data_IF_573390082858
#
_entry.id   IF_573390082858
#
_cell.length_a   1.000
_cell.length_b   1.000
_cell.length_c   1.000
_cell.angle_alpha   90.00
_cell.angle_beta   90.00
_cell.angle_gamma   90.00
#
_symmetry.space_group_name_H-M   'P 1'
#
loop_
_entity.id
_entity.type
_entity.pdbx_description
1 polymer ?
#
# COMPACT_ATOMS: atom_id res chain seq x y z
N UNK A 1 -45.96 49.67 24.80
CA UNK A 1 -45.03 48.79 24.87
C UNK A 1 -44.60 47.84 23.83
N UNK A 2 -43.65 47.73 23.09
CA UNK A 2 -43.55 46.85 22.23
C UNK A 2 -42.79 45.63 22.90
N UNK A 3 -43.64 44.65 22.59
CA UNK A 3 -42.35 43.07 22.90
C UNK A 3 -41.49 42.88 21.84
N UNK A 4 -40.10 43.44 22.54
CA UNK A 4 -38.94 42.91 21.18
C UNK A 4 -38.84 41.38 22.05
N UNK A 5 -38.57 40.58 21.16
CA UNK A 5 -38.33 38.96 21.73
C UNK A 5 -36.71 38.94 20.10
N UNK A 6 -35.88 40.06 20.83
CA UNK A 6 -34.79 39.52 20.34
C UNK A 6 -34.14 37.62 20.64
N UNK A 7 -34.45 36.79 19.65
CA UNK A 7 -33.15 35.92 19.39
C UNK A 7 -31.94 35.65 19.26
N UNK A 8 -30.95 35.83 20.23
CA UNK A 8 -29.40 35.63 20.00
C UNK A 8 -29.36 33.81 19.94
N UNK A 9 -28.96 33.52 18.74
CA UNK A 9 -28.69 32.24 18.12
C UNK A 9 -26.85 32.24 18.28
N UNK A 10 -26.16 31.79 19.19
CA UNK A 10 -24.73 31.73 19.23
C UNK A 10 -24.21 30.47 18.63
N UNK A 11 -23.80 31.03 17.39
CA UNK A 11 -22.45 30.54 16.39
C UNK A 11 -22.90 29.85 15.08
N UNK A 12 -22.31 30.18 14.01
CA UNK A 12 -22.24 29.51 12.64
C UNK A 12 -23.80 30.74 12.00
N UNK A 13 -23.07 30.42 10.49
CA UNK A 13 -24.02 31.99 9.38
C UNK A 13 -25.49 30.23 9.41
N UNK A 14 -26.43 30.89 9.82
CA UNK A 14 -27.67 29.99 9.90
C UNK A 14 -27.98 30.43 8.62
N UNK A 15 -28.90 29.53 7.39
CA UNK A 15 -29.31 29.59 6.51
C UNK A 15 -30.84 29.35 7.21
N UNK A 16 -31.68 29.77 7.07
CA UNK A 16 -33.08 29.25 6.89
C UNK A 16 -34.38 29.71 6.17
N UNK A 17 -35.25 29.04 5.58
CA UNK A 17 -36.08 28.95 4.46
C UNK A 17 -37.59 28.61 4.57
N UNK A 18 -38.14 29.42 3.93
CA UNK A 18 -40.35 28.94 3.96
C UNK A 18 -41.01 30.33 3.81
N UNK A 19 -41.55 30.73 2.66
CA UNK A 19 -42.67 31.48 2.83
C UNK A 19 -43.63 31.02 1.87
N UNK A 20 -44.36 31.61 2.55
CA UNK A 20 -46.01 31.73 1.66
C UNK A 20 -47.22 32.81 2.28
N UNK A 21 -46.95 33.76 1.70
CA UNK A 21 -48.07 34.63 0.79
C UNK A 21 -47.36 35.17 -0.32
N UNK A 22 -48.58 35.35 -1.81
CA UNK A 22 -48.45 36.41 -2.53
C UNK A 22 -47.73 37.34 -2.87
N UNK A 23 -47.21 37.26 -4.19
CA UNK A 23 -46.10 37.78 -4.76
C UNK A 23 -45.80 39.73 -4.49
N UNK A 24 -47.02 40.16 -4.62
CA UNK A 24 -46.98 41.68 -4.29
C UNK A 24 -47.20 42.44 -3.06
N UNK A 25 -46.96 41.48 -1.89
CA UNK A 25 -46.68 42.13 -0.38
C UNK A 25 -44.39 42.29 -0.54
N UNK A 26 -44.01 41.84 -1.52
CA UNK A 26 -42.92 41.81 -1.13
C UNK A 26 -41.89 42.85 -1.98
N UNK A 27 -42.22 43.01 -3.30
CA UNK A 27 -41.46 44.14 -3.22
C UNK A 27 -41.39 46.01 -2.78
N UNK A 28 -42.42 46.00 -2.14
CA UNK A 28 -42.78 46.60 -0.96
C UNK A 28 -42.04 46.98 0.31
N UNK A 29 -41.25 45.43 0.30
CA UNK A 29 -39.97 45.18 1.89
C UNK A 29 -39.10 44.99 1.16
N UNK A 30 -38.22 45.70 0.24
CA UNK A 30 -37.46 45.39 -0.40
C UNK A 30 -36.96 47.34 -1.24
N UNK A 31 -38.01 47.89 -1.08
CA UNK A 31 -37.75 49.48 -1.29
C UNK A 31 -38.11 50.47 -0.06
N UNK A 32 -38.40 49.94 1.22
CA UNK A 32 -38.44 50.45 2.33
C UNK A 32 -37.57 50.58 3.52
N UNK A 33 -36.41 50.15 3.42
CA UNK A 33 -35.25 50.12 4.35
C UNK A 33 -33.63 49.98 3.93
N UNK A 34 -33.28 51.88 4.53
CA UNK A 34 -32.11 52.23 4.42
C UNK A 34 -31.43 51.32 5.25
N UNK A 35 -31.75 50.53 6.38
CA UNK A 35 -31.56 50.22 7.81
C UNK A 35 -31.07 49.13 8.20
N UNK A 36 -31.02 48.49 7.07
CA UNK A 36 -30.66 46.45 7.62
C UNK A 36 -29.74 45.88 6.77
N UNK A 37 -28.71 45.47 7.04
CA UNK A 37 -26.96 44.85 6.69
C UNK A 37 -27.93 43.47 6.83
N UNK A 38 -28.85 43.08 5.43
CA UNK A 38 -28.72 41.93 5.18
C UNK A 38 -27.31 41.67 3.85
N UNK A 39 -26.62 40.62 3.84
CA UNK A 39 -25.99 40.36 3.08
C UNK A 39 -25.58 38.86 2.76
N UNK A 40 -25.86 38.64 1.49
CA UNK A 40 -26.09 37.12 1.03
C UNK A 40 -27.12 36.80 1.83
N UNK A 41 -28.21 36.56 -0.14
CA UNK A 41 -29.64 36.07 0.73
C UNK A 41 -30.18 35.24 -1.07
N UNK A 42 -30.48 34.65 -1.14
CA UNK A 42 -31.67 34.22 -2.09
C UNK A 42 -32.84 33.86 -1.91
N UNK A 43 -33.42 34.02 -2.90
CA UNK A 43 -35.27 33.86 -3.23
C UNK A 43 -35.49 33.43 -4.49
N UNK A 44 -35.95 32.25 -4.63
CA UNK A 44 -36.89 31.94 -5.55
C UNK A 44 -38.58 31.56 -5.26
N UNK A 45 -39.03 31.98 -6.24
CA UNK A 45 -40.79 31.51 -6.71
C UNK A 45 -41.01 30.27 -7.25
N UNK A 46 -41.75 29.18 -6.64
CA UNK A 46 -42.32 27.98 -7.16
C UNK A 46 -43.61 28.02 -7.68
N UNK A 47 -44.05 28.33 -9.12
CA UNK A 47 -45.14 27.73 -9.39
C UNK A 47 -45.69 26.48 -9.03
N UNK A 48 -46.89 26.62 -8.67
CA UNK A 48 -47.32 24.99 -8.41
C UNK A 48 -49.22 24.96 -9.18
N UNK A 49 -49.08 24.79 -9.85
CA UNK A 49 -50.35 24.37 -10.95
C UNK A 49 -51.74 24.32 -10.12
N UNK A 50 -51.28 23.61 -8.84
CA UNK A 50 -53.14 23.08 -8.13
C UNK A 50 -52.54 23.68 -6.68
N UNK A 51 -51.85 24.23 -6.22
CA UNK A 51 -51.79 25.14 -4.44
C UNK A 51 -51.00 26.09 -4.69
N UNK A 52 -51.31 26.99 -3.76
CA UNK A 52 -50.29 28.70 -3.76
C UNK A 52 -49.19 28.75 -3.70
N UNK A 53 -48.74 29.22 -4.44
CA UNK A 53 -47.30 28.85 -4.95
C UNK A 53 -46.72 29.84 -3.57
N UNK A 54 -46.13 28.96 -2.61
CA UNK A 54 -44.81 29.55 -2.01
C UNK A 54 -43.46 29.83 -2.65
N UNK A 55 -43.04 30.64 -1.51
CA UNK A 55 -42.31 31.43 -1.65
C UNK A 55 -40.97 31.23 -1.13
N UNK A 56 -39.49 30.56 -1.47
CA UNK A 56 -38.30 29.66 -0.92
C UNK A 56 -37.42 30.81 -0.78
N UNK A 57 -36.89 31.35 0.45
CA UNK A 57 -35.54 32.05 0.65
C UNK A 57 -34.74 31.47 1.22
N UNK A 58 -33.56 31.61 0.94
CA UNK A 58 -32.21 31.42 2.01
C UNK A 58 -31.67 32.44 2.11
N UNK A 59 -30.89 32.97 3.44
CA UNK A 59 -30.59 34.13 3.77
C UNK A 59 -29.31 33.77 4.99
N UNK A 60 -28.17 34.21 4.48
CA UNK A 60 -26.72 33.95 5.12
C UNK A 60 -26.42 35.14 5.93
N UNK A 61 -27.00 35.34 7.24
CA UNK A 61 -26.79 36.69 8.21
C UNK A 61 -26.41 36.39 9.48
N UNK A 62 -25.21 37.25 10.29
CA UNK A 62 -24.96 36.52 11.78
C UNK A 62 -26.04 36.99 12.85
N UNK A 63 -27.37 38.11 12.49
CA UNK A 63 -27.70 38.56 13.06
C UNK A 63 -29.26 38.28 12.03
N UNK A 64 -30.67 37.68 13.26
CA UNK A 64 -31.70 37.96 12.34
C UNK A 64 -32.88 38.88 13.71
N UNK A 65 -33.50 39.94 13.07
CA UNK A 65 -34.66 40.32 14.07
C UNK A 65 -35.79 40.07 13.46
N UNK A 66 -37.23 39.28 14.08
CA UNK A 66 -38.31 39.52 13.37
C UNK A 66 -39.38 40.73 13.93
N UNK A 67 -39.28 41.51 12.64
CA UNK A 67 -40.55 42.83 12.84
C UNK A 67 -41.68 42.48 12.75
N UNK A 68 -42.48 42.67 13.48
CA UNK A 68 -43.50 42.97 13.64
C UNK A 68 -44.70 43.94 13.13
N UNK A 69 -45.14 43.68 11.67
CA UNK A 69 -46.06 45.05 11.05
C UNK A 69 -47.72 45.22 11.62
N UNK A 70 -47.99 46.60 12.36
CA UNK A 70 -48.80 46.35 12.69
C UNK A 70 -50.15 47.07 11.50
N UNK A 71 -50.36 45.92 10.69
CA UNK A 71 -50.85 45.98 9.41
C UNK A 71 -52.72 44.74 9.64
N UNK A 72 -53.66 45.46 9.89
CA UNK A 72 -54.84 44.61 9.89
C UNK A 72 -55.24 43.82 9.24
N UNK A 73 -53.95 42.90 8.28
CA UNK A 73 -54.90 42.27 7.84
C UNK A 73 -54.70 40.64 7.53
N UNK A 74 -54.75 39.89 7.48
CA UNK A 74 -54.97 38.37 7.68
C UNK A 74 -53.48 37.99 8.19
N UNK A 75 -53.29 37.71 9.85
CA UNK A 75 -51.46 37.33 9.71
C UNK A 75 -51.18 36.08 9.25
N UNK A 76 -50.43 36.07 8.11
CA UNK A 76 -49.45 34.71 7.89
C UNK A 76 -48.26 35.02 8.36
N UNK A 77 -48.00 33.88 9.07
CA UNK A 77 -46.79 33.66 9.90
C UNK A 77 -45.73 33.31 8.58
N UNK A 78 -44.42 33.89 8.37
CA UNK A 78 -43.80 32.98 7.27
C UNK A 78 -42.83 31.61 8.40
N UNK A 79 -42.58 30.66 7.78
CA UNK A 79 -41.97 29.37 8.59
C UNK A 79 -40.27 28.95 8.78
N UNK A 80 -40.08 30.00 9.64
CA UNK A 80 -38.55 30.24 9.98
C UNK A 80 -37.74 29.25 10.33
N UNK A 81 -37.13 27.84 9.71
CA UNK A 81 -35.88 26.82 9.92
C UNK A 81 -35.15 27.10 10.05
N UNK A 82 -34.12 26.50 10.69
CA UNK A 82 -32.51 26.24 10.26
C UNK A 82 -32.59 25.15 9.57
N UNK A 83 -31.63 25.65 8.21
CA UNK A 83 -31.34 24.52 7.45
C UNK A 83 -30.22 23.55 7.98
N UNK A 84 -30.41 22.30 7.19
CA UNK A 84 -29.25 21.14 7.68
C UNK A 84 -28.25 21.18 6.52
N UNK A 85 -28.02 21.68 5.81
CA UNK A 85 -26.97 22.10 4.68
C UNK A 85 -27.85 23.19 3.58
N UNK A 86 -26.23 24.28 3.70
CA UNK A 86 -26.66 25.75 2.85
C UNK A 86 -26.69 24.73 1.26
N UNK A 87 -25.65 23.79 0.49
CA UNK A 87 -25.78 23.57 -0.53
C UNK A 87 -27.14 22.52 -1.10
N UNK A 88 -27.72 22.33 -0.15
CA UNK A 88 -29.15 21.26 -0.56
C UNK A 88 -30.08 22.48 -0.78
N UNK A 89 -30.17 23.23 -0.01
CA UNK A 89 -31.27 24.50 0.28
C UNK A 89 -30.97 24.97 -1.12
N UNK A 90 -29.36 25.87 -1.27
CA UNK A 90 -29.72 26.48 -2.74
C UNK A 90 -29.47 25.64 -3.83
N UNK A 91 -29.55 24.41 -3.90
CA UNK A 91 -29.79 23.48 -5.42
C UNK A 91 -31.46 23.02 -5.67
N UNK A 92 -32.04 23.26 -4.26
CA UNK A 92 -33.54 23.61 -4.16
C UNK A 92 -34.15 24.37 -4.73
N UNK A 93 -33.43 25.06 -3.89
CA UNK A 93 -34.12 27.17 -4.48
C UNK A 93 -33.81 27.09 -6.16
N UNK A 94 -32.56 27.05 -6.06
CA UNK A 94 -32.23 26.80 -8.01
C UNK A 94 -32.94 26.09 -9.20
N UNK A 95 -33.61 25.17 -8.36
CA UNK A 95 -33.99 24.24 -9.10
C UNK A 95 -35.32 24.58 -10.03
N UNK A 96 -35.94 25.41 -10.08
CA UNK A 96 -37.20 25.93 -11.17
C UNK A 96 -36.69 27.66 -11.60
N UNK A 97 -35.84 27.74 -11.75
CA UNK A 97 -35.02 28.99 -12.42
C UNK A 97 -35.05 30.28 -12.33
N UNK A 98 -36.46 30.89 -11.28
CA UNK A 98 -36.78 32.05 -10.96
C UNK A 98 -36.39 32.40 -9.56
N UNK A 99 -35.04 32.47 -9.54
CA UNK A 99 -34.66 33.43 -8.53
C UNK A 99 -33.80 34.84 -8.38
N UNK A 100 -34.19 34.80 -7.08
CA UNK A 100 -33.20 36.44 -7.25
C UNK A 100 -31.96 36.43 -5.96
N UNK A 101 -30.98 36.61 -6.24
CA UNK A 101 -29.42 36.84 -5.53
C UNK A 101 -29.00 38.17 -5.15
N UNK A 102 -28.62 38.29 -3.80
CA UNK A 102 -27.87 38.99 -3.23
C UNK A 102 -26.63 38.80 -2.79
N UNK A 103 -25.31 39.36 -2.98
CA UNK A 103 -24.17 38.35 -2.77
C UNK A 103 -23.69 37.60 -2.81
N UNK A 104 -22.67 36.45 -2.49
CA UNK A 104 -22.03 35.46 -3.21
C UNK A 104 -22.35 34.35 -1.93
N UNK A 105 -22.89 33.51 -2.30
CA UNK A 105 -23.14 32.42 -2.02
C UNK A 105 -21.65 31.57 -1.06
N UNK A 106 -22.07 30.87 0.20
CA UNK A 106 -20.77 30.54 1.12
C UNK A 106 -21.20 29.16 0.93
N UNK A 107 -20.49 28.39 1.29
CA UNK A 107 -20.32 26.58 1.10
C UNK A 107 -19.84 26.74 2.35
N UNK A 108 -20.73 26.56 3.53
CA UNK A 108 -20.91 25.80 4.81
C UNK A 108 -19.73 24.76 5.25
N UNK A 109 -18.95 25.43 5.90
CA UNK A 109 -17.77 23.99 5.76
C UNK A 109 -18.24 22.67 6.68
N UNK A 110 -19.81 22.83 7.08
CA UNK A 110 -20.33 21.39 7.87
C UNK A 110 -20.64 20.81 6.32
N UNK A 111 -20.72 21.78 5.33
CA UNK A 111 -21.16 20.95 4.07
C UNK A 111 -20.01 20.04 3.85
N UNK A 112 -20.74 18.79 4.21
CA UNK A 112 -20.09 17.43 2.93
C UNK A 112 -20.15 17.52 1.98
N UNK A 113 -21.07 17.68 1.59
CA UNK A 113 -21.67 17.34 -0.01
C UNK A 113 -21.01 17.87 -0.95
N UNK A 114 -20.57 19.39 -0.86
CA UNK A 114 -19.19 19.95 -2.00
C UNK A 114 -17.94 19.46 -1.90
N UNK A 115 -17.87 18.20 -1.81
CA UNK A 115 -16.59 17.46 -1.41
C UNK A 115 -15.48 17.29 -2.56
N UNK A 116 -14.11 17.96 -1.87
CA UNK A 116 -13.47 17.31 -2.74
C UNK A 116 -13.09 16.04 -2.14
N UNK A 117 -13.36 15.37 -3.24
CA UNK A 117 -13.04 13.34 -3.28
C UNK A 117 -13.47 12.93 -2.08
N UNK A 118 -14.68 11.84 -1.51
CA UNK A 118 -14.56 11.33 -0.24
C UNK A 118 -13.48 10.96 0.08
N UNK A 119 -12.69 10.86 1.32
CA UNK A 119 -11.38 10.31 2.04
C UNK A 119 -11.19 9.38 1.27
N UNK A 120 -12.53 8.14 1.62
CA UNK A 120 -12.55 6.89 0.95
C UNK A 120 -12.23 6.61 -0.68
N UNK A 121 -13.01 7.94 -1.28
CA UNK A 121 -12.08 7.46 -2.90
C UNK A 121 -10.84 8.12 -2.73
N UNK A 122 -10.48 8.74 -2.20
CA UNK A 122 -8.75 8.69 -1.99
C UNK A 122 -8.21 7.71 -1.68
N UNK A 123 -8.34 7.15 -0.82
CA UNK A 123 -7.68 5.71 -0.40
C UNK A 123 -8.10 4.66 -1.91
N UNK A 124 -9.41 4.60 -2.15
CA UNK A 124 -9.84 3.70 -3.37
C UNK A 124 -9.13 4.27 -4.37
N UNK A 125 -8.57 4.88 -5.04
CA UNK A 125 -8.21 5.63 -5.83
C UNK A 125 -6.14 5.08 -5.68
N UNK A 126 -5.85 5.50 -4.61
CA UNK A 126 -4.58 5.35 -4.14
C UNK A 126 -3.85 3.62 -4.02
N UNK A 127 -5.06 3.00 -3.33
CA UNK A 127 -5.02 1.00 -3.80
C UNK A 127 -4.90 1.04 -5.32
N UNK A 128 -5.66 1.78 -5.97
CA UNK A 128 -5.67 1.42 -7.13
C UNK A 128 -4.72 1.81 -8.28
N UNK A 129 -3.73 2.74 -7.92
CA UNK A 129 -2.83 2.86 -8.38
C UNK A 129 -2.08 2.05 -8.95
N UNK A 130 -1.03 2.40 -10.01
CA UNK A 130 -0.11 1.41 -10.58
C UNK A 130 1.16 1.12 -10.00
N UNK A 131 1.06 1.87 -9.18
CA UNK A 131 2.86 1.82 -8.30
C UNK A 131 2.60 2.70 -6.41
N UNK A 132 3.41 2.39 -5.68
CA UNK A 132 3.62 3.06 -4.27
C UNK A 132 4.06 4.26 -4.31
N UNK A 133 4.69 4.68 -5.07
CA UNK A 133 4.93 6.20 -5.73
C UNK A 133 3.89 7.17 -6.65
N UNK A 134 2.76 6.39 -7.21
CA UNK A 134 1.53 7.02 -7.59
C UNK A 134 0.71 6.82 -6.23
N UNK A 135 0.20 5.90 -5.78
CA UNK A 135 -0.58 5.55 -4.57
C UNK A 135 -0.04 6.98 -3.31
N UNK A 136 0.95 7.05 -3.15
CA UNK A 136 1.57 8.23 -2.21
C UNK A 136 1.81 9.67 -3.50
N UNK A 137 1.51 9.30 -4.25
CA UNK A 137 1.45 11.05 -4.94
C UNK A 137 0.14 11.31 -4.98
N UNK A 138 -1.24 10.62 -5.06
CA UNK A 138 -2.70 10.96 -4.72
C UNK A 138 -2.72 11.01 -3.63
N UNK A 139 -2.45 10.42 -2.18
CA UNK A 139 -2.51 10.77 -1.09
C UNK A 139 -1.79 12.03 -0.86
N UNK A 140 -0.69 12.76 -1.42
CA UNK A 140 -0.08 13.93 -1.18
C UNK A 140 -1.09 15.11 -1.44
N UNK A 141 -1.57 14.58 -3.02
CA UNK A 141 -2.47 15.78 -3.49
C UNK A 141 -3.60 16.10 -2.97
N UNK A 142 -4.93 15.00 -2.81
CA UNK A 142 -5.93 14.72 -2.35
C UNK A 142 -6.02 14.33 -0.90
N UNK A 143 -5.17 14.47 -0.10
CA UNK A 143 -5.25 14.30 1.63
C UNK A 143 -3.91 14.78 2.12
N UNK A 144 -3.59 16.30 1.96
CA UNK A 144 -2.09 16.26 2.50
C UNK A 144 -1.90 16.16 3.46
N UNK A 145 -3.18 16.36 4.28
CA UNK A 145 -3.43 16.25 5.70
C UNK A 145 -2.71 15.08 6.45
N UNK A 146 -3.23 13.63 6.22
CA UNK A 146 -2.96 12.22 6.40
C UNK A 146 -1.35 11.78 6.26
N UNK A 147 -1.48 12.59 4.86
CA UNK A 147 0.21 12.36 4.24
C UNK A 147 1.15 12.99 4.95
N UNK A 148 0.89 14.40 5.36
CA UNK A 148 2.24 14.85 6.32
C UNK A 148 2.26 13.84 8.01
N UNK A 149 0.91 13.93 8.57
CA UNK A 149 0.35 13.16 10.14
C UNK A 149 1.24 11.66 9.49
N UNK A 150 0.52 10.87 9.30
CA UNK A 150 0.91 9.17 9.30
C UNK A 150 1.50 8.59 7.54
N UNK A 151 2.16 9.85 7.43
CA UNK A 151 3.51 9.45 6.16
C UNK A 151 3.90 7.70 6.21
N UNK A 152 4.67 7.36 7.34
CA UNK A 152 5.24 6.22 7.84
C UNK A 152 4.45 5.23 7.75
N UNK A 153 3.00 5.10 8.40
CA UNK A 153 2.25 4.31 8.79
C UNK A 153 1.49 3.84 7.27
N UNK A 154 0.95 4.89 6.57
CA UNK A 154 0.78 4.93 4.74
C UNK A 154 1.52 4.04 4.16
N UNK A 155 3.41 5.07 4.21
CA UNK A 155 4.24 4.04 3.38
C UNK A 155 4.35 2.88 3.89
N UNK A 156 4.22 2.14 4.93
CA UNK A 156 4.40 0.72 5.03
C UNK A 156 3.25 0.15 5.01
N UNK A 157 2.12 0.45 4.75
CA UNK A 157 0.66 -0.12 4.23
C UNK A 157 0.95 -0.44 2.85
N UNK A 158 1.27 0.68 2.08
CA UNK A 158 1.65 0.72 0.21
C UNK A 158 2.79 -0.24 0.14
N UNK A 159 3.80 -0.48 1.31
CA UNK A 159 4.67 -1.58 1.00
C UNK A 159 4.08 -3.14 0.97
N UNK A 160 3.16 -3.43 1.65
CA UNK A 160 2.32 -4.84 1.74
C UNK A 160 1.42 -4.76 0.30
N UNK A 161 0.74 -3.35 -0.27
CA UNK A 161 0.10 -3.43 -1.17
C UNK A 161 0.82 -3.96 -3.05
N UNK A 162 2.03 -3.06 -2.65
CA UNK A 162 3.02 -2.71 -3.89
C UNK A 162 3.93 -3.79 -3.67
N UNK A 163 4.08 -4.65 -3.42
CA UNK A 163 5.72 -5.77 -2.83
C UNK A 163 6.53 -5.58 -4.06
N UNK A 164 7.71 -4.84 -4.10
CA UNK A 164 8.83 -5.14 -5.11
C UNK A 164 8.94 -6.60 -5.26
N UNK A 165 8.53 -6.69 -6.88
CA UNK A 165 8.71 -7.86 -6.90
C UNK A 165 11.07 -8.58 -7.01
N UNK A 166 11.19 -9.50 -6.53
CA UNK A 166 12.27 -9.93 -6.01
C UNK A 166 12.85 -9.64 -7.42
N UNK A 167 14.15 -9.22 -7.39
CA UNK A 167 14.69 -9.65 -8.92
C UNK A 167 15.49 -10.97 -8.96
N UNK A 168 14.71 -11.79 -9.94
CA UNK A 168 15.31 -13.13 -10.18
C UNK A 168 17.15 -12.91 -10.87
N UNK A 169 17.79 -13.47 -10.38
CA UNK A 169 18.92 -14.07 -10.96
C UNK A 169 18.48 -14.47 -12.63
N UNK A 170 19.54 -13.75 -13.29
CA UNK A 170 18.74 -15.05 -14.58
C UNK A 170 20.77 -14.91 -15.33
N UNK A 171 21.18 -16.10 -15.22
CA UNK A 171 22.58 -16.40 -15.59
C UNK A 171 22.92 -16.15 -17.39
N UNK A 172 23.83 -15.64 -16.66
CA UNK A 172 24.61 -15.02 -18.31
C UNK A 172 24.80 -16.42 -19.28
N UNK A 173 25.40 -17.59 -18.14
CA UNK A 173 25.85 -18.75 -18.91
C UNK A 173 24.72 -19.89 -18.73
N UNK A 174 24.96 -20.78 -19.76
CA UNK A 174 24.53 -22.06 -20.03
C UNK A 174 25.04 -22.78 -18.73
N UNK A 175 24.55 -23.55 -17.71
CA UNK A 175 25.65 -24.65 -17.24
C UNK A 175 26.16 -25.58 -17.64
N UNK A 176 27.70 -26.00 -18.27
CA UNK A 176 28.12 -26.97 -18.49
C UNK A 176 28.85 -27.29 -17.40
N UNK A 177 28.09 -28.44 -16.82
CA UNK A 177 28.27 -28.69 -15.61
C UNK A 177 28.83 -30.25 -15.45
N UNK A 178 29.99 -30.42 -14.54
CA UNK A 178 30.31 -32.18 -15.04
C UNK A 178 29.14 -32.86 -13.96
N UNK A 179 29.23 -33.85 -14.80
CA UNK A 179 28.25 -35.00 -14.53
C UNK A 179 27.58 -35.39 -13.59
N UNK A 180 28.07 -34.68 -12.13
CA UNK A 180 27.72 -35.34 -10.74
C UNK A 180 26.82 -34.25 -10.52
N UNK A 181 27.42 -32.69 -10.71
CA UNK A 181 26.46 -31.81 -10.41
C UNK A 181 25.41 -31.73 -11.28
N UNK A 182 25.48 -32.14 -11.99
CA UNK A 182 24.11 -32.37 -13.17
C UNK A 182 23.16 -33.23 -12.94
N UNK A 183 23.82 -34.47 -12.29
CA UNK A 183 22.91 -35.63 -11.62
C UNK A 183 21.94 -34.82 -10.09
N UNK A 184 22.71 -34.44 -9.33
CA UNK A 184 22.37 -34.37 -8.29
C UNK A 184 21.10 -33.28 -8.66
N UNK A 185 21.44 -31.95 -9.70
CA UNK A 185 20.48 -31.34 -9.64
C UNK A 185 19.37 -31.72 -10.10
N UNK A 186 19.19 -32.65 -11.26
CA UNK A 186 17.99 -33.32 -11.77
C UNK A 186 17.63 -33.94 -10.85
N UNK A 187 17.93 -34.89 -9.56
CA UNK A 187 17.37 -35.48 -8.87
C UNK A 187 16.58 -34.74 -7.43
N UNK A 188 17.36 -33.93 -7.14
CA UNK A 188 17.24 -32.86 -5.72
C UNK A 188 16.51 -31.45 -6.24
N UNK A 189 16.65 -30.82 -7.31
CA UNK A 189 16.02 -29.50 -7.94
C UNK A 189 14.31 -29.79 -9.16
N UNK A 190 13.62 -29.99 -8.21
CA UNK A 190 12.29 -30.18 -9.23
C UNK A 190 11.37 -28.75 -8.82
N UNK A 191 11.07 -28.50 -9.93
CA UNK A 191 9.99 -27.41 -9.82
C UNK A 191 8.53 -27.92 -9.15
N UNK A 192 7.94 -28.70 -9.77
CA UNK A 192 7.00 -29.40 -9.35
C UNK A 192 7.14 -29.74 -7.90
N UNK A 193 6.15 -29.10 -6.91
CA UNK A 193 6.44 -29.79 -5.16
C UNK A 193 5.61 -30.84 -5.19
N UNK A 194 4.94 -31.28 -5.76
CA UNK A 194 3.95 -32.39 -5.88
C UNK A 194 5.20 -34.33 -6.04
N UNK A 195 6.27 -33.74 -7.26
CA UNK A 195 7.20 -34.42 -7.73
C UNK A 195 8.62 -34.39 -6.92
N UNK A 196 8.65 -33.64 -5.57
CA UNK A 196 9.68 -33.28 -5.22
C UNK A 196 9.71 -34.58 -3.96
N UNK A 197 11.14 -34.81 -3.66
CA UNK A 197 11.05 -35.96 -2.90
C UNK A 197 10.89 -35.90 -1.56
N UNK A 198 10.36 -36.17 -0.24
CA UNK A 198 10.24 -35.68 0.86
C UNK A 198 11.19 -35.28 1.43
N UNK A 199 12.67 -35.54 1.16
CA UNK A 199 13.81 -34.85 1.96
C UNK A 199 15.04 -35.11 0.89
N UNK A 200 14.82 -33.84 0.02
CA UNK A 200 16.18 -33.98 -1.42
C UNK A 200 17.46 -33.90 -0.52
N UNK A 201 18.29 -34.41 -1.17
CA UNK A 201 19.95 -33.98 -0.65
C UNK A 201 20.12 -33.04 -0.97
N UNK A 202 21.10 -32.30 -0.35
CA UNK A 202 21.77 -30.96 -0.15
C UNK A 202 23.01 -31.27 -0.77
N UNK A 203 23.47 -30.18 -1.33
CA UNK A 203 25.29 -30.29 -1.64
C UNK A 203 26.35 -29.47 -1.43
N UNK A 204 27.36 -29.88 -0.67
CA UNK A 204 28.49 -28.96 -0.65
C UNK A 204 29.42 -28.81 -1.19
N UNK A 205 29.74 -27.36 -2.10
CA UNK A 205 30.29 -27.83 -3.33
C UNK A 205 31.90 -26.55 -2.75
N UNK A 206 32.99 -27.85 -2.47
CA UNK A 206 34.09 -27.08 -1.86
C UNK A 206 34.88 -27.08 -3.35
N UNK A 207 35.73 -25.90 -3.04
CA UNK A 207 36.71 -25.48 -4.18
C UNK A 207 37.29 -23.80 -4.37
N UNK A 208 38.27 -23.63 -4.96
CA UNK A 208 39.00 -22.24 -5.22
C UNK A 208 38.54 -21.37 -5.80
N UNK A 209 38.79 -20.10 -5.12
CA UNK A 209 37.98 -18.84 -6.10
C UNK A 209 37.70 -18.81 -7.69
N UNK A 210 36.93 -18.34 -8.30
CA UNK A 210 37.06 -17.87 -9.70
C UNK A 210 36.39 -19.22 -10.44
N UNK A 211 36.31 -20.56 -10.00
CA UNK A 211 36.29 -21.81 -10.48
C UNK A 211 34.72 -21.44 -11.39
N UNK A 212 34.09 -20.56 -10.69
CA UNK A 212 32.26 -20.00 -11.57
C UNK A 212 31.40 -21.16 -10.56
N UNK A 213 30.77 -21.39 -9.20
CA UNK A 213 30.45 -22.14 -8.26
C UNK A 213 29.62 -21.21 -8.07
N UNK A 214 29.58 -19.82 -7.63
CA UNK A 214 28.02 -18.98 -7.68
C UNK A 214 27.09 -18.54 -8.97
N UNK A 215 27.88 -19.16 -9.65
CA UNK A 215 27.16 -18.72 -11.00
C UNK A 215 26.52 -19.97 -11.37
N UNK A 216 27.38 -20.85 -11.06
CA UNK A 216 26.52 -22.22 -11.51
C UNK A 216 25.67 -22.77 -10.29
N UNK A 217 25.88 -22.21 -9.31
CA UNK A 217 24.64 -22.88 -8.54
C UNK A 217 23.43 -21.83 -8.29
N UNK A 218 23.30 -20.66 -8.82
CA UNK A 218 22.52 -19.76 -9.24
C UNK A 218 21.71 -20.04 -10.55
N UNK A 219 22.21 -20.28 -11.25
CA UNK A 219 21.72 -20.88 -12.95
C UNK A 219 20.33 -21.90 -12.75
N UNK A 220 20.34 -22.61 -11.93
CA UNK A 220 19.91 -23.87 -11.91
C UNK A 220 18.25 -23.52 -11.94
N UNK A 221 18.08 -22.59 -11.43
CA UNK A 221 16.39 -22.14 -11.40
C UNK A 221 16.43 -21.08 -9.86
N UNK A 222 14.78 -20.76 -9.72
CA UNK A 222 14.19 -20.25 -9.02
C UNK A 222 14.57 -20.17 -7.16
N UNK A 223 15.90 -19.42 -7.05
CA UNK A 223 16.44 -19.36 -5.68
C UNK A 223 16.52 -18.40 -4.49
N UNK A 224 16.62 -18.97 -3.11
CA UNK A 224 17.21 -17.94 -2.75
C UNK A 224 18.89 -18.20 -2.19
N UNK A 225 19.48 -16.67 -2.31
CA UNK A 225 20.96 -16.72 -2.29
C UNK A 225 21.10 -16.20 -0.68
N UNK A 226 21.22 -16.64 0.10
CA UNK A 226 21.79 -16.34 1.07
C UNK A 226 23.46 -16.44 1.15
N UNK A 227 24.53 -14.97 1.12
CA UNK A 227 25.19 -14.34 1.64
C UNK A 227 25.43 -13.99 2.69
N UNK A 228 26.81 -14.24 3.36
CA UNK A 228 27.17 -14.30 4.60
C UNK A 228 26.71 -14.20 6.06
N UNK A 229 24.94 -14.34 5.96
CA UNK A 229 23.97 -14.60 6.93
C UNK A 229 22.25 -14.69 6.31
N UNK A 230 21.75 -15.35 7.38
CA UNK A 230 20.71 -15.62 6.75
C UNK A 230 19.93 -14.87 7.27
N UNK A 231 18.88 -13.93 6.51
CA UNK A 231 18.02 -12.77 6.44
C UNK A 231 16.47 -13.87 6.07
N UNK A 232 15.51 -14.08 7.35
CA UNK A 232 14.65 -14.98 7.01
C UNK A 232 13.02 -13.80 6.61
N UNK A 233 13.63 -12.59 6.36
CA UNK A 233 12.57 -11.72 6.06
C UNK A 233 12.03 -11.86 4.52
N UNK A 234 10.76 -11.59 4.56
CA UNK A 234 9.85 -11.69 2.96
C UNK A 234 10.49 -10.81 2.25
N UNK A 235 11.28 -9.93 2.59
CA UNK A 235 11.85 -9.12 2.00
C UNK A 235 13.27 -9.51 1.15
N UNK A 236 13.97 -10.77 1.52
CA UNK A 236 15.05 -11.27 0.98
C UNK A 236 14.77 -13.02 1.00
N UNK A 237 14.44 -13.12 1.43
CA UNK A 237 13.34 -14.60 1.57
C UNK A 237 12.15 -15.30 0.51
N UNK A 238 12.37 -16.15 -0.13
CA UNK A 238 11.09 -16.53 -1.16
C UNK A 238 11.08 -18.14 -0.93
N UNK A 239 9.71 -17.89 0.01
CA UNK A 239 8.79 -19.13 0.15
C UNK A 239 8.56 -19.89 -1.27
N UNK A 240 8.69 -19.28 -2.56
CA UNK A 240 8.19 -20.09 -3.27
C UNK A 240 9.70 -20.58 -4.56
N UNK A 241 10.84 -20.51 -3.81
CA UNK A 241 12.16 -20.94 -4.05
C UNK A 241 11.69 -22.44 -4.39
N UNK A 242 12.59 -23.08 -5.11
CA UNK A 242 12.75 -24.14 -5.58
C UNK A 242 14.17 -24.85 -4.92
N UNK A 243 15.01 -23.87 -4.58
CA UNK A 243 16.37 -24.72 -3.66
C UNK A 243 16.84 -22.95 -2.96
N UNK A 244 18.11 -23.41 -2.30
CA UNK A 244 18.62 -22.68 -1.72
C UNK A 244 20.50 -22.35 -2.11
N UNK A 245 20.61 -21.48 -2.22
CA UNK A 245 22.06 -21.44 -2.67
C UNK A 245 22.84 -20.35 -1.39
N UNK A 246 23.60 -21.33 -0.76
CA UNK A 246 24.52 -20.80 0.65
C UNK A 246 25.58 -20.94 0.26
N UNK A 247 26.55 -19.02 0.37
CA UNK A 247 27.83 -18.37 -0.03
C UNK A 247 28.44 -17.49 0.88
N UNK A 248 29.50 -18.28 1.26
CA UNK A 248 30.46 -17.25 2.35
C UNK A 248 29.91 -17.17 3.69
N UNK A 249 28.85 -18.46 4.00
CA UNK A 249 28.05 -18.50 5.57
C UNK A 249 29.11 -19.34 5.83
N UNK A 250 29.56 -19.13 7.41
CA UNK A 250 30.38 -19.87 8.13
C UNK A 250 29.72 -21.09 8.93
N UNK A 251 29.81 -22.19 8.90
CA UNK A 251 29.19 -23.24 9.28
C UNK A 251 29.23 -23.62 10.95
N UNK A 252 29.60 -22.54 11.88
CA UNK A 252 29.54 -22.46 13.33
C UNK A 252 28.20 -21.75 13.09
N UNK A 253 27.83 -20.74 11.90
CA UNK A 253 26.42 -19.64 12.26
C UNK A 253 25.24 -20.75 12.28
N UNK A 254 25.66 -21.22 11.08
CA UNK A 254 24.21 -22.33 10.72
C UNK A 254 23.69 -23.10 11.78
N UNK A 255 25.41 -23.96 12.43
CA UNK A 255 24.94 -25.63 13.68
C UNK A 255 24.11 -24.52 14.31
N UNK A 256 24.12 -23.14 14.56
CA UNK A 256 23.35 -22.66 16.06
C UNK A 256 21.78 -22.75 15.95
N UNK A 257 21.41 -22.94 14.60
CA UNK A 257 19.89 -22.73 14.35
C UNK A 257 19.40 -23.49 13.41
N UNK A 258 20.32 -23.21 11.72
CA UNK A 258 19.62 -23.71 10.90
C UNK A 258 20.20 -25.01 10.33
N UNK A 259 21.85 -25.55 10.71
CA UNK A 259 21.97 -26.81 10.01
C UNK A 259 20.65 -27.87 9.46
N UNK A 260 19.63 -28.34 9.95
CA UNK A 260 19.16 -29.01 9.91
C UNK A 260 18.17 -29.02 9.29
N UNK A 261 17.35 -27.82 8.92
CA UNK A 261 16.69 -26.81 8.63
C UNK A 261 17.15 -26.96 6.96
N UNK A 262 18.10 -26.49 6.40
CA UNK A 262 19.05 -25.93 5.66
C UNK A 262 19.42 -27.36 4.64
N UNK A 263 20.35 -28.25 5.67
CA UNK A 263 20.90 -29.66 4.80
C UNK A 263 20.19 -31.10 4.82
N UNK A 264 19.01 -31.05 5.81
CA UNK A 264 18.24 -32.23 5.95
C UNK A 264 17.07 -32.01 5.41
N UNK A 265 16.49 -30.78 4.41
CA UNK A 265 15.47 -30.41 3.73
C UNK A 265 14.39 -30.26 4.46
N UNK A 266 14.05 -29.76 5.53
CA UNK A 266 12.97 -29.67 6.76
C UNK A 266 11.54 -29.12 6.50
N UNK A 267 10.76 -29.71 6.58
CA UNK A 267 9.62 -28.81 6.24
C UNK A 267 9.28 -27.89 7.06
N UNK A 268 8.58 -26.91 6.54
CA UNK A 268 8.17 -25.72 7.63
C UNK A 268 8.82 -25.74 8.74
N UNK A 269 9.37 -24.80 8.93
CA UNK A 269 10.19 -24.45 10.29
C UNK A 269 9.84 -22.62 10.52
N UNK A 270 10.20 -22.43 11.44
CA UNK A 270 10.12 -20.76 11.83
C UNK A 270 11.34 -19.95 11.90
N UNK A 271 11.57 -18.72 11.86
CA UNK A 271 12.80 -18.29 12.25
C UNK A 271 12.28 -17.04 12.79
N UNK A 272 13.19 -16.25 13.88
CA UNK A 272 12.99 -15.08 14.51
C UNK A 272 13.60 -14.06 13.42
N UNK A 273 13.19 -13.27 13.23
CA UNK A 273 13.80 -12.25 13.00
C UNK A 273 14.05 -10.49 13.80
N UNK A 274 15.07 -10.16 13.89
CA UNK A 274 14.92 -9.22 14.70
C UNK A 274 14.26 -8.24 15.01
N UNK A 275 13.65 -8.05 16.26
CA UNK A 275 12.29 -6.84 16.13
C UNK A 275 11.69 -7.02 15.28
N UNK A 276 11.53 -8.14 14.92
CA UNK A 276 10.35 -8.25 13.68
C UNK A 276 9.00 -9.59 14.46
N UNK A 277 7.63 -10.06 13.99
CA UNK A 277 7.40 -11.53 14.47
C UNK A 277 8.38 -12.34 13.58
N UNK A 278 8.38 -13.53 14.34
CA UNK A 278 8.86 -14.67 13.79
C UNK A 278 7.83 -15.17 12.28
N UNK A 279 8.65 -15.77 11.20
CA UNK A 279 8.21 -15.85 9.76
C UNK A 279 8.43 -17.11 10.01
N UNK A 280 7.50 -17.94 8.82
CA UNK A 280 7.34 -19.16 8.21
C UNK A 280 7.60 -19.05 7.14
N UNK A 281 8.78 -20.22 7.30
CA UNK A 281 9.62 -20.46 5.84
C UNK A 281 9.25 -21.63 5.37
N UNK A 282 8.76 -22.19 4.08
CA UNK A 282 8.74 -23.38 3.60
C UNK A 282 9.84 -23.95 3.17
N UNK A 283 9.98 -24.72 3.81
CA UNK A 283 11.04 -25.73 3.44
C UNK A 283 11.09 -26.62 2.74
N UNK A 284 11.62 -27.64 3.07
CA UNK A 284 11.49 -29.22 1.47
C UNK A 284 12.01 -28.95 0.80
N UNK A 285 13.22 -28.34 0.76
CA UNK A 285 13.88 -27.82 -0.31
C UNK A 285 15.52 -28.09 -0.10
N UNK A 286 16.30 -28.66 -1.14
CA UNK A 286 17.43 -28.89 -1.25
C UNK A 286 18.44 -27.49 -0.92
N UNK A 287 19.51 -27.81 -0.33
CA UNK A 287 20.34 -26.33 -0.28
C UNK A 287 21.86 -27.04 -0.65
N UNK A 288 22.55 -26.00 -1.79
CA UNK A 288 23.75 -25.76 -2.30
C UNK A 288 24.79 -25.03 -1.14
N UNK A 289 25.95 -25.39 -0.69
CA UNK A 289 26.71 -25.10 -0.12
C UNK A 289 27.85 -24.58 -0.72
N UNK A 290 28.38 -23.62 -0.95
CA UNK A 290 29.78 -23.15 -1.56
C UNK A 290 30.51 -22.64 -0.60
N UNK A 291 32.19 -23.38 -0.67
CA UNK A 291 32.92 -23.26 0.35
C UNK A 291 34.12 -22.53 -0.66
N UNK A 292 35.13 -22.38 -0.09
CA UNK A 292 36.38 -22.11 -0.05
C UNK A 292 37.53 -23.48 0.51
N UNK A 293 38.19 -24.22 0.25
CA UNK A 293 39.02 -25.01 0.57
C UNK A 293 39.88 -24.21 1.65
N UNK A 294 39.98 -24.68 3.13
CA UNK A 294 40.35 -24.14 3.66
C UNK A 294 40.30 -24.50 5.73
N UNK A 295 40.98 -23.98 6.81
CA UNK A 295 40.54 -24.82 7.54
C UNK A 295 39.12 -23.92 8.33
N UNK A 296 38.61 -23.43 7.72
CA UNK A 296 37.19 -23.03 8.02
C UNK A 296 36.16 -23.40 6.88
N UNK A 297 36.76 -24.26 6.15
CA UNK A 297 35.69 -24.91 5.43
C UNK A 297 34.98 -25.93 6.10
N UNK A 298 33.40 -26.45 5.10
CA UNK A 298 32.41 -26.86 5.97
C UNK A 298 33.21 -28.28 6.38
N UNK A 299 33.96 -29.24 5.62
CA UNK A 299 34.51 -30.35 6.01
C UNK A 299 35.84 -30.18 6.97
N UNK A 300 36.43 -29.29 7.02
CA UNK A 300 37.36 -29.15 8.26
C UNK A 300 36.71 -28.78 9.86
N UNK A 301 35.68 -28.11 9.80
CA UNK A 301 34.67 -27.47 10.56
C UNK A 301 34.05 -29.20 10.97
N UNK A 302 33.12 -29.73 9.93
CA UNK A 302 32.99 -31.42 10.31
C UNK A 302 34.12 -32.65 11.11
N UNK A 303 34.97 -32.63 10.76
CA UNK A 303 36.21 -33.43 11.07
C UNK A 303 37.00 -33.20 12.39
N UNK A 304 36.10 -31.74 13.24
CA UNK A 304 36.85 -32.05 14.57
C UNK A 304 36.04 -32.91 15.52
N UNK A 305 36.90 -33.34 16.22
CA UNK A 305 36.01 -34.59 16.99
C UNK A 305 34.68 -34.31 18.05
N UNK A 306 34.50 -32.93 18.48
CA UNK A 306 33.13 -32.45 18.85
C UNK A 306 32.28 -32.45 18.22
N UNK A 307 32.31 -32.77 16.45
CA UNK A 307 31.77 -32.57 15.54
C UNK A 307 31.16 -34.03 14.78
N UNK A 308 31.15 -35.16 15.53
CA UNK A 308 31.26 -36.64 14.93
C UNK A 308 29.58 -36.78 14.53
N UNK A 309 28.59 -36.24 15.62
CA UNK A 309 27.25 -36.56 15.06
C UNK A 309 26.80 -35.70 14.17
N UNK A 310 27.54 -34.31 14.21
CA UNK A 310 26.82 -33.51 13.27
C UNK A 310 27.31 -33.83 11.51
N UNK A 311 29.17 -34.78 12.07
CA UNK A 311 29.45 -35.14 10.35
C UNK A 311 28.29 -36.34 9.67
N UNK A 312 28.36 -37.27 10.61
CA UNK A 312 27.54 -38.42 10.23
C UNK A 312 26.15 -38.17 9.90
N UNK A 313 25.40 -37.37 10.48
CA UNK A 313 24.06 -37.11 10.18
C UNK A 313 24.06 -35.63 8.91
N UNK A 314 24.76 -35.39 8.33
CA UNK A 314 25.30 -34.81 7.16
C UNK A 314 25.62 -35.16 5.97
N UNK A 315 26.70 -36.64 6.33
CA UNK A 315 26.74 -37.44 5.06
C UNK A 315 25.49 -37.97 4.86
N UNK A 316 24.62 -37.96 5.86
CA UNK A 316 23.66 -38.77 5.47
C UNK A 316 22.61 -38.25 4.23
N UNK A 317 22.37 -37.22 4.76
CA UNK A 317 21.51 -35.76 4.32
C UNK A 317 21.85 -35.18 3.23
N UNK A 318 23.32 -35.17 2.83
CA UNK A 318 23.78 -34.14 1.74
C UNK A 318 25.35 -34.83 0.90
N UNK A 319 25.47 -34.37 -0.16
CA UNK A 319 26.75 -35.36 -0.80
C UNK A 319 27.43 -33.49 -1.08
N UNK A 320 29.39 -34.37 -0.71
CA UNK A 320 30.36 -33.73 -1.31
C UNK A 320 30.86 -34.03 -1.89
N UNK A 321 31.45 -32.38 -2.98
CA UNK A 321 31.98 -32.49 -4.18
C UNK A 321 33.27 -31.61 -4.52
N UNK A 322 34.39 -31.87 -4.85
CA UNK A 322 35.50 -31.00 -4.86
C UNK A 322 36.07 -30.67 -6.18
N UNK A 323 35.92 -29.45 -6.27
CA UNK A 323 35.70 -28.66 -7.81
C UNK A 323 37.55 -28.37 -7.48
N UNK A 324 38.20 -28.84 -8.79
CA UNK A 324 39.29 -28.15 -9.16
C UNK A 324 39.53 -27.41 -10.58
N UNK A 325 38.85 -27.50 -11.31
CA UNK A 325 38.44 -27.36 -12.81
C UNK A 325 37.00 -25.66 -12.76
N UNK A 326 37.12 -25.12 -13.68
CA UNK A 326 36.19 -23.87 -13.66
C UNK A 326 34.61 -24.98 -14.28
N UNK A 327 34.21 -24.15 -13.58
CA UNK A 327 32.80 -24.68 -14.23
C UNK A 327 31.47 -24.33 -15.41
N UNK A 328 32.92 -22.99 -16.29
CA UNK A 328 32.36 -22.90 -17.40
C UNK A 328 33.89 -22.25 -18.17
N UNK A 329 33.50 -22.31 -19.77
CA UNK A 329 34.30 -22.52 -20.62
C UNK A 329 34.58 -21.09 -21.29
N UNK A 330 35.76 -20.72 -21.33
CA UNK A 330 36.05 -19.46 -21.82
C UNK A 330 35.70 -18.60 -22.86
N UNK A 331 35.26 -19.51 -24.02
CA UNK A 331 33.68 -19.05 -25.03
C UNK A 331 32.83 -18.49 -24.72
N UNK A 332 31.94 -18.96 -23.99
CA UNK A 332 30.74 -17.92 -23.27
C UNK A 332 31.53 -16.81 -22.29
N UNK A 333 32.58 -16.57 -22.52
CA UNK A 333 32.67 -15.36 -21.42
C UNK A 333 33.39 -14.14 -22.86
N UNK A 334 33.49 -14.78 -24.02
CA UNK A 334 33.50 -13.47 -25.06
C UNK A 334 32.35 -13.08 -25.68
N UNK A 335 31.43 -13.67 -25.95
CA UNK A 335 30.24 -13.43 -26.57
C UNK A 335 29.42 -11.90 -25.74
N UNK A 336 29.91 -12.30 -24.39
CA UNK A 336 29.04 -11.55 -23.69
C UNK A 336 29.73 -9.81 -23.78
N UNK A 337 31.09 -9.66 -24.20
CA UNK A 337 31.75 -8.71 -24.39
C UNK A 337 31.01 -7.93 -25.12
N UNK A 338 30.73 -8.57 -26.55
CA UNK A 338 30.37 -7.89 -27.34
C UNK A 338 28.54 -7.63 -27.54
N UNK A 339 28.10 -8.54 -26.92
CA UNK A 339 26.43 -8.23 -26.49
C UNK A 339 25.96 -7.08 -25.96
N UNK A 340 27.50 -6.43 -25.19
CA UNK A 340 27.01 -5.67 -24.03
C UNK A 340 27.45 -3.94 -24.61
N UNK A 341 28.61 -4.46 -25.44
CA UNK A 341 28.91 -3.34 -26.63
C UNK A 341 27.98 -3.06 -27.38
N UNK A 342 27.12 -3.98 -28.48
CA UNK A 342 25.98 -3.59 -29.04
C UNK A 342 24.69 -3.15 -28.45
N UNK A 343 24.50 -3.13 -27.39
CA UNK A 343 23.29 -2.63 -26.74
C UNK A 343 23.47 -1.44 -25.84
N UNK A 344 24.74 -0.29 -26.22
CA UNK A 344 24.64 0.55 -25.81
C UNK A 344 24.62 1.29 -26.81
#
# INVERSE_FOLDING_TARGET
MKYEKSVQIKGGIPSVVLCNPAPDLYKSFLDKEENVSLKNWTIANAEFSDITSPLFSEIQTQNIQEEQSNSTSAHFHTNIRRARSSSDVNNYISKYGDFIEDGSFKIDGRSARGCPSTVAEVYAEALNAISKTNAMRIIKEKDPKSYVIQRHNISANLDKEFPTPMRRYISPYNPNSLDELRQWSIENIIEDATARPDRPKSIFIEGHSYLGKTIWARSLGHHNYIKGYIDPSPKTFDNNAVYNVIDDVPPSYLKIKHWNDFFGAQKDWQSNIKYEKSVQIKGGISSIVLCNPGPDSYKSFLDKEENVSLKNWTIASAEFIDITSPLFSEIQTQNIQEEQSNST
#
